data_IF_748954148711
#
_entry.id   IF_748954148711
#
_cell.length_a   1.000
_cell.length_b   1.000
_cell.length_c   1.000
_cell.angle_alpha   90.00
_cell.angle_beta   90.00
_cell.angle_gamma   90.00
#
_symmetry.space_group_name_H-M   'P 1'
#
loop_
_entity.id
_entity.type
_entity.pdbx_description
1 polymer ?
#
# COMPACT_ATOMS: atom_id res chain seq x y z
N UNK A 1 7.67 29.04 22.51
CA UNK A 1 8.71 28.97 22.24
C UNK A 1 10.22 27.70 22.55
N UNK A 2 9.74 27.74 24.08
CA UNK A 2 10.89 26.24 24.30
C UNK A 2 10.63 24.92 22.90
N UNK A 3 9.35 24.06 22.77
CA UNK A 3 8.45 23.47 21.95
C UNK A 3 9.62 22.95 20.67
N UNK A 4 9.72 24.33 20.29
CA UNK A 4 10.39 24.87 18.75
C UNK A 4 12.21 24.42 18.75
N UNK A 5 12.39 24.93 19.44
CA UNK A 5 13.65 24.55 20.13
C UNK A 5 14.22 23.14 19.93
N UNK A 6 13.49 22.06 20.64
CA UNK A 6 13.33 21.23 21.21
C UNK A 6 13.86 20.21 19.90
N UNK A 7 13.01 20.31 18.74
CA UNK A 7 12.64 20.08 17.52
C UNK A 7 13.92 19.89 16.85
N UNK A 8 14.91 21.11 16.75
CA UNK A 8 16.30 20.95 15.70
C UNK A 8 17.10 20.58 16.46
N UNK A 9 16.69 19.51 17.78
CA UNK A 9 17.56 18.64 18.59
C UNK A 9 16.91 17.06 18.49
N UNK A 10 16.41 17.10 17.44
CA UNK A 10 15.67 15.42 17.48
C UNK A 10 17.30 14.67 16.95
N UNK A 11 17.85 13.64 17.69
CA UNK A 11 19.20 13.03 17.97
C UNK A 11 19.32 12.55 16.68
N UNK A 12 20.12 12.66 15.64
CA UNK A 12 20.42 12.04 14.19
C UNK A 12 20.18 10.27 14.39
N UNK A 13 19.83 10.01 15.89
CA UNK A 13 19.20 8.15 16.21
C UNK A 13 17.97 8.42 15.65
N UNK A 14 17.19 9.38 16.14
CA UNK A 14 15.39 9.12 16.27
C UNK A 14 15.64 9.23 14.40
N UNK A 15 15.83 10.21 13.81
CA UNK A 15 15.70 10.12 12.71
C UNK A 15 15.42 9.08 11.40
N UNK A 16 16.42 8.14 12.09
CA UNK A 16 17.03 6.86 10.80
C UNK A 16 15.41 6.16 11.23
N UNK A 17 14.72 6.01 12.24
CA UNK A 17 13.36 5.08 11.99
C UNK A 17 12.29 5.88 11.13
N UNK A 18 12.06 7.03 11.04
CA UNK A 18 11.51 7.68 10.43
C UNK A 18 11.97 7.61 8.85
N UNK A 19 12.72 7.62 8.24
CA UNK A 19 13.32 7.46 7.31
C UNK A 19 13.40 6.54 6.94
N UNK A 20 13.42 5.57 7.57
CA UNK A 20 13.02 4.04 7.22
C UNK A 20 12.13 3.96 6.99
N UNK A 21 10.67 4.12 7.40
CA UNK A 21 9.49 4.25 7.71
C UNK A 21 8.70 4.78 6.12
N UNK A 22 9.84 5.80 5.82
CA UNK A 22 9.43 6.87 4.67
C UNK A 22 9.90 5.33 3.46
N UNK A 23 10.97 5.39 3.61
CA UNK A 23 11.54 4.09 2.51
C UNK A 23 10.46 3.03 2.00
N UNK A 24 9.83 2.67 3.13
CA UNK A 24 9.44 1.23 3.01
C UNK A 24 7.86 2.30 2.23
N UNK A 25 7.37 3.00 2.55
CA UNK A 25 5.88 3.32 2.31
C UNK A 25 6.09 4.13 0.45
N UNK A 26 7.53 4.67 0.43
CA UNK A 26 8.24 4.83 -1.43
C UNK A 26 8.00 3.76 -1.88
N UNK A 27 8.49 2.78 -1.32
CA UNK A 27 8.97 1.72 -2.15
C UNK A 27 7.00 0.57 -2.28
N UNK A 28 6.39 0.95 -1.31
CA UNK A 28 4.96 0.47 -1.59
C UNK A 28 3.92 1.14 -2.54
N UNK A 29 4.07 2.59 -2.79
CA UNK A 29 3.70 3.49 -3.35
C UNK A 29 4.38 2.73 -5.39
N UNK A 30 5.76 3.06 -5.07
CA UNK A 30 6.28 2.53 -6.17
C UNK A 30 5.64 1.50 -6.96
N UNK A 31 5.48 0.42 -6.24
CA UNK A 31 4.81 -1.13 -6.32
C UNK A 31 3.51 -0.96 -6.90
N UNK A 32 2.52 -0.29 -6.32
CA UNK A 32 1.20 -0.04 -6.56
C UNK A 32 1.42 1.04 -7.83
N UNK A 33 1.78 1.80 -8.17
CA UNK A 33 2.38 2.70 -9.42
C UNK A 33 2.80 1.79 -10.83
N UNK A 34 3.75 0.52 -10.19
CA UNK A 34 3.97 -0.50 -11.22
C UNK A 34 2.81 -1.19 -11.63
N UNK A 35 2.01 -1.59 -10.23
CA UNK A 35 0.95 -2.51 -10.97
C UNK A 35 -0.04 -2.18 -11.85
N UNK A 36 -0.16 -0.35 -11.70
CA UNK A 36 -1.33 0.39 -13.11
C UNK A 36 -0.73 0.61 -13.79
N UNK A 37 0.48 0.90 -13.86
CA UNK A 37 1.32 0.78 -15.03
C UNK A 37 0.80 -0.47 -15.71
N UNK A 38 1.26 -1.97 -15.09
CA UNK A 38 1.12 -3.20 -15.82
C UNK A 38 -0.41 -3.33 -16.52
N UNK A 39 -1.39 -3.38 -15.91
CA UNK A 39 -2.83 -3.11 -16.10
C UNK A 39 -3.02 -2.51 -17.18
N UNK A 40 -2.88 -0.99 -17.51
CA UNK A 40 -2.76 -0.18 -18.75
C UNK A 40 -1.73 -0.74 -20.05
N UNK A 41 -0.50 -1.26 -19.72
CA UNK A 41 0.36 -1.93 -20.77
C UNK A 41 -0.35 -3.21 -21.81
N UNK A 42 0.15 -3.17 -23.05
CA UNK A 42 -0.27 -3.90 -23.66
C UNK A 42 1.09 -4.79 -25.18
N UNK A 43 2.37 -3.97 -24.35
CA UNK A 43 3.07 -4.53 -25.20
C UNK A 43 3.72 -5.23 -24.09
N UNK A 44 3.86 -6.69 -24.92
CA UNK A 44 4.36 -7.92 -24.09
C UNK A 44 5.84 -7.60 -23.35
N UNK A 45 6.64 -7.18 -23.81
CA UNK A 45 8.25 -6.72 -23.40
C UNK A 45 8.15 -5.78 -22.42
N UNK A 46 7.31 -4.81 -22.71
CA UNK A 46 7.16 -3.58 -21.53
C UNK A 46 6.42 -4.79 -20.03
N UNK A 47 5.54 -5.27 -20.55
CA UNK A 47 5.09 -6.11 -19.40
C UNK A 47 5.60 -6.77 -18.95
N UNK A 48 7.05 -7.30 -19.57
CA UNK A 48 7.69 -8.45 -18.84
C UNK A 48 8.87 -7.25 -17.81
N UNK A 49 9.41 -6.33 -18.52
CA UNK A 49 10.21 -5.54 -17.38
C UNK A 49 9.33 -4.61 -15.98
N UNK A 50 7.88 -4.66 -16.66
CA UNK A 50 7.26 -4.07 -15.26
C UNK A 50 6.98 -4.77 -14.53
N UNK A 51 6.96 -6.81 -14.69
CA UNK A 51 6.88 -7.33 -13.71
C UNK A 51 7.96 -7.85 -12.67
N UNK A 52 9.17 -7.68 -13.17
CA UNK A 52 10.35 -7.63 -12.51
C UNK A 52 10.54 -6.78 -11.81
N UNK A 53 10.24 -5.27 -12.62
CA UNK A 53 10.73 -4.27 -11.30
C UNK A 53 9.37 -4.52 -10.30
N UNK A 54 8.30 -4.87 -10.47
CA UNK A 54 7.59 -5.16 -9.45
C UNK A 54 7.70 -6.29 -8.12
N UNK A 55 8.45 -7.11 -9.03
CA UNK A 55 8.65 -8.30 -8.01
C UNK A 55 10.13 -7.14 -7.32
N UNK A 56 11.36 -6.85 -7.80
CA UNK A 56 12.29 -6.60 -7.15
C UNK A 56 12.06 -5.12 -5.57
N UNK A 57 11.11 -5.03 -6.37
CA UNK A 57 10.15 -3.87 -4.81
C UNK A 57 9.77 -4.67 -3.54
N UNK A 58 9.44 -5.91 -3.94
CA UNK A 58 9.36 -6.86 -2.56
C UNK A 58 10.60 -7.26 -2.10
N UNK A 59 11.78 -7.50 -2.99
CA UNK A 59 13.04 -7.17 -2.19
C UNK A 59 13.74 -6.44 -1.74
N UNK A 60 13.66 -5.15 -2.29
CA UNK A 60 13.71 -3.62 -1.19
C UNK A 60 12.86 -3.88 -0.10
N UNK A 61 11.81 -3.75 0.04
CA UNK A 61 10.81 -4.02 1.28
C UNK A 61 11.24 -5.01 2.30
N UNK A 62 11.59 -5.89 1.88
CA UNK A 62 12.58 -7.13 3.15
C UNK A 62 13.67 -6.28 3.46
N UNK A 63 14.56 -5.64 2.56
CA UNK A 63 15.28 -4.74 3.14
C UNK A 63 15.25 -3.81 3.89
N UNK A 64 14.36 -2.84 3.87
CA UNK A 64 14.29 -2.23 4.77
C UNK A 64 13.47 -2.56 6.07
N UNK A 65 12.89 -3.42 6.19
CA UNK A 65 12.34 -4.27 7.32
C UNK A 65 13.34 -4.42 8.04
N UNK A 66 13.98 -5.24 7.35
CA UNK A 66 15.66 -5.95 8.06
C UNK A 66 16.15 -4.88 8.47
N UNK A 67 16.40 -3.69 8.09
CA UNK A 67 16.97 -2.36 8.69
C UNK A 67 16.34 -2.15 9.58
N UNK A 68 15.15 -1.89 9.79
CA UNK A 68 14.60 -1.70 11.07
C UNK A 68 14.80 -2.08 12.38
N UNK A 69 14.59 -3.61 11.92
CA UNK A 69 14.79 -4.36 13.05
C UNK A 69 16.15 -4.72 13.69
N UNK A 70 16.97 -4.71 12.77
CA UNK A 70 18.77 -4.18 13.14
C UNK A 70 18.76 -2.68 13.84
N UNK A 71 17.76 -1.57 13.38
CA UNK A 71 17.83 -0.41 14.46
C UNK A 71 17.14 -0.45 15.55
N UNK A 72 16.09 -1.30 15.23
CA UNK A 72 15.50 -1.61 16.94
C UNK A 72 16.21 -2.24 17.89
N UNK A 73 17.15 -3.28 17.29
CA UNK A 73 17.50 -4.09 18.27
C UNK A 73 19.30 -3.44 18.48
N UNK A 74 19.60 -2.12 17.87
CA UNK A 74 20.57 -1.37 18.48
C UNK A 74 20.58 0.20 19.19
N UNK A 75 19.19 0.48 19.27
CA UNK A 75 18.77 1.74 20.21
C UNK A 75 18.27 1.30 20.81
N UNK A 76 18.67 1.45 22.28
CA UNK A 76 17.47 1.05 23.62
C UNK A 76 16.19 2.23 23.69
N UNK A 77 16.72 3.44 23.41
CA UNK A 77 15.46 4.24 23.20
C UNK A 77 15.24 4.44 21.90
N UNK A 78 14.18 4.97 21.46
CA UNK A 78 13.49 5.05 20.26
C UNK A 78 12.65 6.13 20.21
N UNK A 79 12.20 6.96 19.35
CA UNK A 79 11.11 8.14 19.60
C UNK A 79 9.89 7.74 19.29
N UNK A 80 9.50 6.52 19.10
CA UNK A 80 7.91 5.82 19.03
C UNK A 80 8.53 4.59 19.78
N UNK A 81 7.18 4.12 20.28
CA UNK A 81 6.91 3.07 20.81
C UNK A 81 7.85 1.78 19.62
N UNK A 82 8.55 1.01 20.16
CA UNK A 82 9.23 0.02 19.72
C UNK A 82 8.07 -1.19 18.70
N UNK A 83 6.83 -1.27 19.50
CA UNK A 83 6.18 -2.23 19.06
C UNK A 83 5.16 -1.64 17.68
N UNK A 84 5.23 -0.27 18.31
CA UNK A 84 4.48 0.74 16.81
C UNK A 84 5.15 0.81 15.93
N UNK A 85 6.58 0.89 15.81
CA UNK A 85 7.79 1.28 14.70
C UNK A 85 7.47 -0.48 13.88
N UNK A 86 7.62 -1.49 14.93
CA UNK A 86 7.92 -2.85 14.01
C UNK A 86 6.71 -3.23 13.32
N UNK A 87 5.41 -3.04 13.90
CA UNK A 87 4.06 -2.94 13.69
C UNK A 87 3.86 -2.53 12.11
N UNK A 88 4.21 -0.88 12.17
CA UNK A 88 3.71 0.16 11.05
C UNK A 88 4.84 -0.87 10.08
N UNK A 89 6.10 -0.98 9.60
CA UNK A 89 7.21 -1.89 9.05
C UNK A 89 6.52 -2.94 8.36
N UNK A 90 5.96 -3.95 9.25
CA UNK A 90 5.33 -5.15 9.14
C UNK A 90 4.03 -5.64 8.38
N UNK A 91 3.25 -4.43 8.50
CA UNK A 91 2.35 -4.15 7.77
C UNK A 91 2.37 -3.70 6.49
N UNK A 92 3.67 -2.70 6.15
CA UNK A 92 3.78 -2.04 4.86
C UNK A 92 4.79 -3.66 3.95
N UNK A 93 5.45 -4.25 4.71
CA UNK A 93 5.82 -5.84 4.40
C UNK A 93 4.48 -5.99 3.67
N UNK A 94 3.76 -6.77 4.25
CA UNK A 94 2.41 -7.07 4.05
C UNK A 94 1.91 -6.77 3.03
N UNK A 95 1.71 -5.15 3.02
CA UNK A 95 1.17 -4.53 1.62
C UNK A 95 1.51 -4.82 0.13
N UNK A 96 2.80 -4.51 0.73
CA UNK A 96 3.79 -4.78 -0.70
C UNK A 96 3.45 -5.98 -1.30
N UNK A 97 3.60 -7.38 -0.95
CA UNK A 97 3.16 -8.97 -0.69
C UNK A 97 1.61 -8.73 -1.30
N UNK A 98 0.84 -8.18 -1.18
CA UNK A 98 -0.49 -8.54 -1.54
C UNK A 98 -0.74 -7.92 -2.55
N UNK A 99 -0.10 -6.31 -3.07
CA UNK A 99 0.46 -5.81 -4.45
C UNK A 99 0.67 -6.85 -5.50
N UNK A 100 1.95 -7.24 -5.26
CA UNK A 100 2.33 -8.66 -5.85
C UNK A 100 1.84 -9.28 -6.24
N UNK A 101 0.88 -10.31 -5.09
CA UNK A 101 -0.05 -11.09 -5.47
C UNK A 101 -1.00 -10.97 -6.20
N UNK A 102 -1.39 -9.37 -6.06
CA UNK A 102 -2.70 -9.51 -7.39
C UNK A 102 -1.71 -9.23 -8.37
N UNK A 103 -0.71 -8.74 -8.93
CA UNK A 103 -0.15 -9.09 -10.24
C UNK A 103 -0.31 -10.71 -10.66
N UNK A 104 0.32 -11.41 -10.06
CA UNK A 104 -0.06 -12.85 -9.97
C UNK A 104 -1.08 -13.13 -10.03
N UNK A 105 -1.70 -13.05 -9.57
CA UNK A 105 -3.67 -13.16 -10.23
C UNK A 105 -4.22 -12.83 -11.46
N UNK A 106 -3.70 -11.54 -11.56
CA UNK A 106 -3.63 -11.31 -13.06
C UNK A 106 -3.04 -11.76 -14.22
N UNK A 107 -2.05 -12.41 -14.08
CA UNK A 107 -0.98 -12.80 -14.81
C UNK A 107 -2.35 -13.74 -15.32
N UNK A 108 -2.43 -14.52 -14.33
CA UNK A 108 -3.89 -16.01 -15.02
C UNK A 108 -4.69 -15.89 -15.60
N UNK A 109 -5.26 -14.38 -15.33
CA UNK A 109 -6.36 -14.01 -15.97
C UNK A 109 -6.02 -13.32 -17.48
N UNK A 110 -4.91 -12.53 -17.43
CA UNK A 110 -4.42 -12.03 -18.72
C UNK A 110 -4.67 -13.03 -20.02
N UNK A 111 -4.32 -14.27 -19.60
CA UNK A 111 -4.36 -15.36 -20.68
C UNK A 111 -5.75 -15.41 -21.36
N UNK A 112 -6.44 -15.20 -20.77
CA UNK A 112 -8.30 -14.93 -21.11
C UNK A 112 -8.58 -14.02 -21.81
N UNK A 113 -9.04 -13.54 -23.04
CA UNK A 113 -9.07 -12.30 -23.98
C UNK A 113 -10.70 -11.92 -23.32
N UNK A 114 -10.66 -11.26 -22.24
CA UNK A 114 -12.31 -10.51 -21.69
C UNK A 114 -11.99 -9.20 -21.25
N UNK A 115 -12.23 -8.54 -22.56
CA UNK A 115 -11.80 -6.97 -22.08
C UNK A 115 -13.17 -5.99 -21.02
N UNK A 116 -14.34 -6.54 -20.65
CA UNK A 116 -14.95 -5.58 -19.57
C UNK A 116 -14.27 -5.91 -18.34
N UNK A 117 -14.00 -7.33 -17.97
CA UNK A 117 -13.09 -7.38 -16.45
C UNK A 117 -11.94 -6.66 -16.11
N UNK A 118 -11.26 -6.00 -17.66
CA UNK A 118 -10.19 -5.69 -17.66
C UNK A 118 -10.46 -3.74 -17.01
N UNK A 119 -11.52 -3.20 -17.56
CA UNK A 119 -11.94 -1.97 -17.14
C UNK A 119 -12.34 -1.54 -15.22
N UNK A 120 -12.53 -2.91 -15.16
CA UNK A 120 -13.21 -2.43 -13.82
C UNK A 120 -11.94 -3.27 -12.76
N UNK A 121 -10.61 -3.54 -13.18
CA UNK A 121 -9.96 -4.06 -11.97
C UNK A 121 -8.68 -2.78 -12.36
N UNK A 122 -8.72 -2.33 -13.60
CA UNK A 122 -8.22 -1.37 -13.57
C UNK A 122 -8.27 0.35 -13.03
N UNK A 123 -9.87 0.23 -12.77
CA UNK A 123 -10.06 1.24 -11.71
C UNK A 123 -9.94 0.89 -10.11
N UNK A 124 -10.32 -0.26 -9.53
CA UNK A 124 -10.03 -0.79 -8.58
C UNK A 124 -8.06 -0.53 -8.20
N UNK A 125 -7.62 -0.74 -9.29
CA UNK A 125 -6.13 -0.52 -8.98
C UNK A 125 -5.72 0.63 -9.10
N UNK A 126 -6.19 1.65 -9.90
CA UNK A 126 -5.85 2.94 -9.50
C UNK A 126 -6.20 3.60 -8.71
N UNK A 127 -7.47 2.27 -7.69
CA UNK A 127 -7.97 3.61 -6.32
C UNK A 127 -6.79 3.13 -5.17
N UNK A 128 -6.15 1.58 -5.60
CA UNK A 128 -5.27 0.90 -4.59
C UNK A 128 -3.79 2.23 -4.81
N UNK A 129 -3.37 2.81 -5.94
CA UNK A 129 -2.44 3.65 -6.33
C UNK A 129 -2.75 5.00 -5.50
N UNK A 130 -3.94 5.35 -5.41
CA UNK A 130 -4.51 6.66 -5.30
C UNK A 130 -4.41 6.18 -3.41
N UNK A 131 -4.54 5.42 -3.10
CA UNK A 131 -4.35 5.24 -1.59
C UNK A 131 -3.02 5.23 -0.86
N UNK A 132 -2.11 4.46 -1.57
CA UNK A 132 -0.72 4.04 -1.49
C UNK A 132 0.07 5.44 -1.78
N UNK A 133 -0.71 6.46 -2.45
CA UNK A 133 -0.06 7.35 -2.44
C UNK A 133 -0.33 8.27 -1.03
N UNK A 134 -1.92 8.58 -0.90
CA UNK A 134 -1.79 9.27 0.24
C UNK A 134 -1.36 8.80 1.56
N UNK A 135 -1.12 7.63 1.42
CA UNK A 135 -0.46 6.85 2.50
C UNK A 135 1.10 7.35 2.37
N UNK A 136 1.67 7.07 1.95
CA UNK A 136 3.21 7.82 1.39
C UNK A 136 3.05 9.19 2.19
N UNK A 137 2.33 10.45 1.92
CA UNK A 137 1.95 11.42 2.03
C UNK A 137 1.84 11.52 3.22
N UNK A 138 1.14 10.73 4.28
CA UNK A 138 0.63 10.60 5.65
C UNK A 138 2.07 10.25 6.48
N UNK A 139 3.01 9.74 5.80
CA UNK A 139 4.00 9.27 6.22
C UNK A 139 5.01 10.17 6.56
N UNK A 140 4.78 11.26 5.52
CA UNK A 140 6.40 12.28 5.29
C UNK A 140 5.64 13.01 6.31
N UNK A 141 3.94 13.74 6.53
CA UNK A 141 3.57 14.54 7.44
C UNK A 141 3.95 14.11 8.54
N UNK A 142 3.31 12.45 9.19
CA UNK A 142 3.61 12.26 10.44
C UNK A 142 5.31 12.68 10.17
N UNK A 143 6.52 11.94 10.18
CA UNK A 143 7.45 12.52 10.56
C UNK A 143 8.07 14.03 10.37
N UNK A 144 7.33 15.17 9.71
CA UNK A 144 7.35 16.27 9.96
C UNK A 144 6.22 16.92 11.13
N UNK A 145 5.57 16.22 11.96
CA UNK A 145 4.07 16.20 12.92
C UNK A 145 3.62 17.20 12.45
N UNK A 146 3.39 17.45 11.26
CA UNK A 146 2.52 18.03 10.50
C UNK A 146 0.58 17.75 10.47
N UNK A 147 0.54 18.49 11.53
CA UNK A 147 -0.86 17.60 12.42
C UNK A 147 -2.01 17.97 11.67
N UNK A 148 -2.16 18.87 10.51
CA UNK A 148 -3.16 19.66 9.82
C UNK A 148 -3.34 18.39 8.46
N UNK A 149 -2.12 18.58 7.86
CA UNK A 149 -2.07 17.66 6.62
C UNK A 149 -2.24 16.41 7.01
N UNK A 150 -2.00 15.78 8.09
CA UNK A 150 -1.95 14.11 8.29
C UNK A 150 -3.73 14.31 8.75
N UNK A 151 -4.65 15.07 9.23
CA UNK A 151 -5.76 14.48 9.56
C UNK A 151 -6.52 14.91 8.04
N UNK A 152 -5.77 15.40 6.81
CA UNK A 152 -6.43 15.87 6.04
C UNK A 152 -6.34 14.45 5.17
N UNK A 153 -5.27 13.99 4.69
CA UNK A 153 -4.80 12.89 4.21
C UNK A 153 -5.49 12.06 4.77
N UNK A 154 -5.78 11.74 6.28
CA UNK A 154 -6.13 10.47 6.58
C UNK A 154 -8.21 10.20 6.38
N UNK A 155 -8.54 11.18 6.24
CA UNK A 155 -9.95 11.62 5.63
C UNK A 155 -10.06 11.08 3.97
N UNK A 156 -8.99 11.94 3.93
CA UNK A 156 -8.95 11.59 2.04
C UNK A 156 -8.98 9.66 1.55
N UNK A 157 -7.88 9.30 2.49
CA UNK A 157 -7.66 8.07 2.40
C UNK A 157 -9.05 7.09 2.54
N UNK A 158 -9.98 7.25 3.62
CA UNK A 158 -11.21 6.86 4.61
C UNK A 158 -11.83 6.93 3.17
N UNK A 159 -12.17 8.10 2.18
CA UNK A 159 -12.92 8.31 1.58
C UNK A 159 -12.91 7.64 0.46
N UNK A 160 -11.60 7.24 -0.26
CA UNK A 160 -10.98 6.64 -1.10
C UNK A 160 -11.77 5.02 -1.05
N UNK A 161 -11.17 4.19 0.26
CA UNK A 161 -11.77 3.27 0.93
C UNK A 161 -13.50 2.89 0.58
N UNK A 162 -14.37 4.25 0.90
CA UNK A 162 -15.65 3.95 0.77
C UNK A 162 -15.86 3.20 -0.35
N UNK A 163 -15.51 4.62 -1.64
CA UNK A 163 -15.80 4.52 -2.79
C UNK A 163 -15.21 3.12 -3.86
N UNK A 164 -13.93 2.35 -3.42
CA UNK A 164 -13.97 0.88 -3.96
C UNK A 164 -14.50 -0.31 -3.31
N UNK A 165 -15.27 -0.24 -2.10
CA UNK A 165 -16.27 -0.84 -1.69
C UNK A 165 -17.53 -1.11 -2.57
N UNK A 166 -18.02 0.05 -2.62
CA UNK A 166 -18.78 0.35 -3.96
C UNK A 166 -18.19 0.07 -5.43
N UNK A 167 -17.63 0.22 -5.68
CA UNK A 167 -17.02 -0.16 -6.89
C UNK A 167 -16.81 -1.68 -6.97
N UNK A 168 -16.09 -2.55 -6.40
CA UNK A 168 -15.72 -3.88 -5.93
C UNK A 168 -17.35 -4.56 -6.01
N UNK A 169 -18.59 -4.35 -5.11
CA UNK A 169 -20.02 -4.79 -5.23
C UNK A 169 -20.62 -4.43 -6.79
N UNK A 170 -20.25 -3.29 -7.23
CA UNK A 170 -20.89 -3.20 -9.08
C UNK A 170 -20.06 -4.48 -9.77
N UNK A 171 -18.63 -4.54 -9.25
CA UNK A 171 -17.96 -5.43 -10.10
C UNK A 171 -18.57 -7.00 -10.03
N UNK A 172 -18.64 -7.10 -8.96
CA UNK A 172 -19.17 -8.55 -8.61
C UNK A 172 -20.50 -8.78 -9.05
N UNK A 173 -21.91 -7.68 -9.14
CA UNK A 173 -22.93 -7.88 -9.41
C UNK A 173 -23.07 -8.10 -10.96
N UNK A 174 -22.24 -7.58 -11.99
CA UNK A 174 -22.03 -7.92 -13.13
C UNK A 174 -21.90 -8.83 -13.62
N UNK A 175 -21.09 -9.54 -12.73
CA UNK A 175 -20.32 -11.24 -13.06
C UNK A 175 -21.62 -11.93 -12.79
N UNK A 176 -22.81 -12.03 -12.09
CA UNK A 176 -23.55 -12.77 -11.87
C UNK A 176 -24.65 -12.94 -13.17
N UNK A 177 -24.36 -12.94 -14.18
CA UNK A 177 -24.56 -12.66 -15.10
C UNK A 177 -23.74 -13.30 -16.27
N UNK A 178 -23.08 -14.22 -15.99
CA UNK A 178 -22.63 -14.99 -16.87
C UNK A 178 -22.87 -16.34 -17.15
N UNK A 179 -22.48 -17.30 -18.24
CA UNK A 179 -23.22 -18.43 -18.32
C UNK A 179 -22.02 -19.96 -17.21
N UNK A 180 -23.16 -20.37 -17.12
CA UNK A 180 -22.53 -21.78 -16.31
C UNK A 180 -21.43 -22.44 -16.72
N UNK A 181 -21.16 -22.30 -18.03
CA UNK A 181 -19.53 -22.24 -18.42
C UNK A 181 -18.00 -21.87 -18.02
N UNK A 182 -18.87 -20.62 -17.37
CA UNK A 182 -17.67 -19.68 -16.46
C UNK A 182 -17.60 -19.92 -15.26
N UNK A 183 -17.90 -20.55 -14.91
CA UNK A 183 -17.46 -20.89 -12.99
C UNK A 183 -15.47 -20.85 -12.52
N UNK A 184 -15.04 -21.11 -13.08
CA UNK A 184 -13.69 -21.17 -13.11
C UNK A 184 -13.21 -19.94 -12.97
N UNK A 185 -13.46 -19.29 -14.85
CA UNK A 185 -13.51 -17.71 -14.67
C UNK A 185 -13.62 -17.03 -13.73
N UNK A 186 -14.83 -16.63 -13.71
CA UNK A 186 -15.86 -16.22 -12.58
C UNK A 186 -14.75 -16.18 -11.17
N UNK A 187 -14.63 -17.37 -10.31
CA UNK A 187 -13.95 -17.60 -9.61
C UNK A 187 -12.51 -17.12 -9.12
N UNK A 188 -11.44 -17.22 -10.38
CA UNK A 188 -10.23 -15.85 -10.59
C UNK A 188 -10.67 -14.51 -10.44
N UNK A 189 -11.42 -14.56 -11.16
CA UNK A 189 -11.82 -12.51 -10.83
C UNK A 189 -12.27 -12.51 -9.93
N UNK A 190 -12.86 -13.27 -8.46
CA UNK A 190 -13.14 -12.75 -7.31
C UNK A 190 -12.20 -12.81 -6.54
N UNK A 191 -11.18 -13.78 -7.03
CA UNK A 191 -10.11 -13.99 -6.31
C UNK A 191 -9.07 -12.93 -6.01
N UNK A 192 -8.86 -12.05 -7.51
CA UNK A 192 -8.11 -10.76 -7.92
C UNK A 192 -8.84 -9.91 -7.31
N UNK A 193 -10.01 -9.75 -6.95
CA UNK A 193 -11.04 -8.82 -6.09
C UNK A 193 -10.75 -8.70 -4.90
N UNK A 194 -11.05 -10.32 -4.17
CA UNK A 194 -10.08 -10.41 -3.02
C UNK A 194 -9.43 -10.18 -2.29
N UNK A 195 -8.49 -10.42 -3.32
CA UNK A 195 -6.41 -9.73 -3.15
C UNK A 195 -6.76 -8.44 -3.23
N UNK A 196 -7.46 -7.51 -3.72
CA UNK A 196 -7.57 -6.06 -3.83
C UNK A 196 -8.03 -4.91 -3.02
N UNK A 197 -8.88 -5.95 -2.37
CA UNK A 197 -9.67 -4.99 -1.16
C UNK A 197 -8.93 -6.05 -0.23
N UNK A 198 -8.20 -6.57 0.20
CA UNK A 198 -7.40 -6.87 1.28
C UNK A 198 -6.11 -6.20 1.12
N UNK A 199 -5.60 -5.51 0.22
CA UNK A 199 -4.45 -4.54 0.04
C UNK A 199 -4.81 -3.49 0.38
N UNK A 200 -6.28 -2.94 0.37
CA UNK A 200 -6.80 -1.45 0.58
C UNK A 200 -7.11 -1.40 1.79
N UNK A 201 -7.95 -2.54 2.31
CA UNK A 201 -7.66 -2.97 3.82
C UNK A 201 -6.55 -2.27 4.76
N UNK A 202 -5.66 -3.25 4.23
CA UNK A 202 -4.20 -2.82 4.64
C UNK A 202 -3.76 -1.23 4.72
N UNK A 203 -4.01 -0.50 3.76
CA UNK A 203 -3.73 0.84 3.61
C UNK A 203 -4.33 1.20 4.83
N UNK A 204 -5.78 1.11 5.00
CA UNK A 204 -6.50 1.76 5.70
C UNK A 204 -6.06 1.38 7.32
N UNK A 205 -5.42 -0.11 7.89
CA UNK A 205 -5.29 -0.21 9.15
C UNK A 205 -3.55 0.13 9.23
N UNK A 206 -3.22 0.79 8.00
CA UNK A 206 -1.71 1.68 8.70
C UNK A 206 -1.92 2.78 8.45
N UNK A 207 -2.60 3.24 7.91
CA UNK A 207 -3.24 5.04 8.04
C UNK A 207 -3.56 4.96 9.62
N UNK A 208 -4.48 4.06 10.23
CA UNK A 208 -5.03 4.08 11.93
C UNK A 208 -3.78 3.98 12.87
N UNK A 209 -3.23 3.31 12.32
CA UNK A 209 -1.90 2.82 13.30
C UNK A 209 -0.78 4.37 13.19
N UNK A 210 -0.60 4.81 11.90
CA UNK A 210 0.07 6.26 11.86
C UNK A 210 -1.01 7.65 13.00
N UNK A 211 -2.15 7.55 12.74
CA UNK A 211 -3.46 8.34 13.66
C UNK A 211 -2.88 7.90 14.90
N UNK A 212 -3.08 6.59 15.73
CA UNK A 212 -3.02 5.78 16.96
C UNK A 212 -1.83 6.79 17.33
N UNK A 213 -0.36 6.59 16.73
CA UNK A 213 0.64 6.66 17.27
C UNK A 213 0.67 8.02 17.62
N UNK A 214 0.16 8.94 16.43
CA UNK A 214 0.56 10.35 16.64
C UNK A 214 -0.51 10.97 17.94
N UNK A 215 -1.42 10.55 18.37
CA UNK A 215 -2.62 10.46 19.27
C UNK A 215 -1.60 10.55 20.65
N UNK A 216 -1.06 9.18 20.62
CA UNK A 216 -0.01 9.22 22.13
C UNK A 216 0.77 10.18 22.43
N UNK A 217 1.43 10.51 21.38
CA UNK A 217 2.44 11.32 21.31
C UNK A 217 1.98 12.86 21.42
N UNK A 218 1.15 13.16 21.77
CA UNK A 218 0.18 14.47 22.04
C UNK A 218 -0.07 14.49 23.66
#
# INVERSE_FOLDING_TARGET
MLRKLVKSLIPSQDKIFFELMIEATETVEDSARILDQIVKEKDNLTLSELSEELRLTRTVTVEVANKMDHELARHFVTPIDRVELHNVITFLLKLNKKIVKIHRYMQILMEEERGDVNLYLANCVETLRKMTKVLDDMMKAFAKDNKKDLKNLYMRLTALDENVLEDLAHALKRFSHFEEGDIIFIMKVKDIYKAIENAISTCTSIAESIMRIHVKEV
#
